data_IF_331917629590
#
_entry.id   IF_331917629590
#
_cell.length_a   1.000
_cell.length_b   1.000
_cell.length_c   1.000
_cell.angle_alpha   90.00
_cell.angle_beta   90.00
_cell.angle_gamma   90.00
#
_symmetry.space_group_name_H-M   'P 1'
#
loop_
_entity.id
_entity.type
_entity.pdbx_description
1 polymer ?
#
# COMPACT_ATOMS: atom_id res chain seq x y z
N UNK A 1 -37.48 31.47 -38.48
CA UNK A 1 -38.15 30.83 -37.57
C UNK A 1 -36.91 30.16 -36.41
N UNK A 2 -36.86 30.99 -35.35
CA UNK A 2 -35.74 31.14 -34.35
C UNK A 2 -36.27 30.58 -33.26
N UNK A 3 -35.53 29.08 -32.83
CA UNK A 3 -35.54 28.30 -32.11
C UNK A 3 -34.90 28.86 -30.64
N UNK A 4 -36.02 29.29 -29.97
CA UNK A 4 -35.95 29.76 -28.09
C UNK A 4 -35.33 29.14 -27.85
N UNK A 5 -34.01 29.04 -26.79
CA UNK A 5 -33.13 28.32 -26.08
C UNK A 5 -33.97 28.52 -24.90
N UNK A 6 -34.44 27.30 -23.67
CA UNK A 6 -35.04 27.11 -22.63
C UNK A 6 -33.73 27.56 -21.98
N UNK A 7 -34.23 28.04 -20.47
CA UNK A 7 -33.06 28.51 -19.44
C UNK A 7 -32.68 27.33 -18.95
N UNK A 8 -31.49 26.67 -18.79
CA UNK A 8 -31.16 25.48 -18.67
C UNK A 8 -30.97 25.66 -16.99
N UNK A 9 -32.08 25.24 -16.23
CA UNK A 9 -32.51 25.43 -14.44
C UNK A 9 -31.35 24.79 -13.81
N UNK A 10 -31.03 25.61 -12.89
CA UNK A 10 -30.48 25.56 -11.75
C UNK A 10 -30.11 23.51 -11.32
N UNK A 11 -29.55 22.93 -11.55
CA UNK A 11 -30.03 21.88 -11.37
C UNK A 11 -29.28 22.24 -9.55
N UNK A 12 -30.55 21.46 -8.85
CA UNK A 12 -30.39 21.22 -7.23
C UNK A 12 -29.28 21.22 -6.90
N UNK A 13 -27.67 21.57 -6.13
CA UNK A 13 -26.78 21.02 -6.12
C UNK A 13 -27.30 20.84 -4.46
N UNK A 14 -27.93 19.66 -3.72
CA UNK A 14 -27.80 18.74 -2.98
C UNK A 14 -26.55 19.02 -2.06
N UNK A 15 -26.85 19.74 -1.00
CA UNK A 15 -25.74 20.15 -0.25
C UNK A 15 -24.58 19.91 -0.51
N UNK A 16 -23.47 20.80 -1.07
CA UNK A 16 -22.15 20.75 -0.95
C UNK A 16 -21.60 20.22 0.17
N UNK A 17 -21.37 19.23 0.64
CA UNK A 17 -20.81 18.44 2.19
C UNK A 17 -20.08 19.78 2.79
N UNK A 18 -19.92 20.05 3.91
CA UNK A 18 -19.15 20.53 5.05
C UNK A 18 -17.54 20.79 4.07
N UNK A 19 -16.59 21.01 4.30
CA UNK A 19 -15.17 21.18 3.96
C UNK A 19 -14.72 19.70 4.30
N UNK A 20 -15.26 19.46 5.86
CA UNK A 20 -14.54 18.06 5.94
C UNK A 20 -15.21 17.15 5.60
N UNK A 21 -16.69 16.95 4.77
CA UNK A 21 -17.25 15.87 4.71
C UNK A 21 -16.86 15.88 3.21
N UNK A 22 -16.39 16.40 2.13
CA UNK A 22 -15.81 17.05 1.00
C UNK A 22 -14.60 16.29 0.92
N UNK A 23 -13.30 16.38 1.91
CA UNK A 23 -11.87 15.89 2.04
C UNK A 23 -12.01 14.34 2.64
N UNK A 24 -13.01 13.93 3.27
CA UNK A 24 -12.82 12.69 3.73
C UNK A 24 -13.61 11.71 2.54
N UNK A 25 -14.41 12.46 1.59
CA UNK A 25 -15.18 11.71 0.18
C UNK A 25 -14.11 11.58 -0.61
N UNK A 26 -13.17 12.59 -0.91
CA UNK A 26 -11.90 12.53 -2.02
C UNK A 26 -10.98 11.39 -0.90
N UNK A 27 -11.05 11.46 0.20
CA UNK A 27 -9.78 10.70 0.74
C UNK A 27 -9.93 8.60 0.36
N UNK A 28 -11.31 8.90 0.47
CA UNK A 28 -11.98 7.54 0.74
C UNK A 28 -11.81 7.21 -1.12
N UNK A 29 -12.53 8.46 -1.74
CA UNK A 29 -13.08 7.83 -3.25
C UNK A 29 -11.20 7.43 -4.22
N UNK A 30 -10.48 8.26 -3.54
CA UNK A 30 -8.98 8.02 -4.00
C UNK A 30 -8.47 6.59 -3.54
N UNK A 31 -8.45 6.19 -2.40
CA UNK A 31 -8.57 4.67 -1.58
C UNK A 31 -9.03 3.87 -2.22
N UNK A 32 -10.50 4.12 -2.61
CA UNK A 32 -10.92 3.11 -3.43
C UNK A 32 -10.91 2.79 -4.97
N UNK A 33 -10.30 4.01 -5.45
CA UNK A 33 -9.52 3.62 -6.74
C UNK A 33 -8.66 3.17 -6.78
N UNK A 34 -7.67 3.62 -6.16
CA UNK A 34 -6.13 2.48 -5.73
C UNK A 34 -6.12 1.39 -5.34
N UNK A 35 -6.74 0.90 -4.62
CA UNK A 35 -6.98 -0.60 -4.69
C UNK A 35 -7.74 -1.59 -5.81
N UNK A 36 -8.32 -0.70 -6.14
CA UNK A 36 -9.18 -1.36 -7.20
C UNK A 36 -8.03 -0.98 -8.51
N UNK A 37 -7.18 -0.68 -9.18
CA UNK A 37 -5.70 -0.53 -9.47
C UNK A 37 -5.09 -1.66 -8.91
N UNK A 38 -4.99 -2.04 -7.72
CA UNK A 38 -4.20 -3.05 -7.23
C UNK A 38 -4.17 -4.14 -7.89
N UNK A 39 -6.24 -4.93 -7.69
CA UNK A 39 -6.63 -5.84 -7.85
C UNK A 39 -6.28 -6.57 -8.96
N UNK A 40 -5.78 -5.90 -10.05
CA UNK A 40 -5.95 -6.55 -11.11
C UNK A 40 -4.23 -6.76 -11.53
N UNK A 41 -3.77 -5.92 -10.91
CA UNK A 41 -2.39 -6.02 -11.08
C UNK A 41 -0.99 -7.20 -10.85
N UNK A 42 -0.85 -7.57 -12.04
CA UNK A 42 0.00 -9.05 -11.24
C UNK A 42 1.69 -8.62 -10.21
N UNK A 43 2.13 -8.10 -10.18
CA UNK A 43 3.08 -7.03 -9.30
C UNK A 43 2.42 -7.07 -7.74
N UNK A 44 1.15 -6.52 -7.56
CA UNK A 44 0.66 -6.70 -6.64
C UNK A 44 0.00 -8.22 -5.53
N UNK A 45 0.20 -9.13 -6.57
CA UNK A 45 0.41 -10.28 -6.44
C UNK A 45 1.55 -10.96 -6.47
N UNK A 46 2.66 -10.99 -6.95
CA UNK A 46 4.24 -11.00 -6.37
C UNK A 46 4.41 -10.51 -5.24
N UNK A 47 4.28 -9.30 -4.94
CA UNK A 47 4.54 -8.07 -4.00
C UNK A 47 4.07 -9.03 -2.52
N UNK A 48 2.09 -9.63 -2.79
CA UNK A 48 1.89 -9.78 -1.52
C UNK A 48 1.72 -11.46 -1.05
N UNK A 49 1.69 -12.02 -2.04
CA UNK A 49 1.87 -13.52 -2.38
C UNK A 49 2.96 -14.23 -2.38
N UNK A 50 3.79 -14.13 -3.47
CA UNK A 50 4.96 -14.82 -3.93
C UNK A 50 5.97 -14.65 -3.23
N UNK A 51 6.44 -13.17 -3.39
CA UNK A 51 7.24 -13.20 -2.02
C UNK A 51 7.34 -13.75 -0.76
N UNK A 52 5.94 -13.52 0.39
CA UNK A 52 5.94 -13.77 1.27
C UNK A 52 5.90 -15.27 1.50
N UNK A 53 5.61 -15.81 0.67
CA UNK A 53 5.51 -17.37 0.44
C UNK A 53 7.05 -18.08 0.19
N UNK A 54 7.63 -17.68 -1.15
CA UNK A 54 9.12 -17.67 -0.85
C UNK A 54 10.07 -17.55 0.18
N UNK A 55 10.01 -16.72 0.87
CA UNK A 55 10.82 -16.57 1.95
C UNK A 55 10.49 -17.12 3.06
N UNK A 56 8.94 -17.44 4.14
CA UNK A 56 9.08 -18.39 4.76
C UNK A 56 9.25 -19.66 4.51
N UNK A 57 9.18 -20.21 3.23
CA UNK A 57 9.47 -21.70 2.84
C UNK A 57 10.82 -21.83 2.99
N UNK A 58 12.28 -20.64 2.34
CA UNK A 58 13.41 -20.51 2.79
C UNK A 58 13.68 -20.51 4.30
N UNK A 59 13.08 -19.56 5.06
CA UNK A 59 13.41 -19.24 6.60
C UNK A 59 12.78 -20.12 7.42
N UNK A 60 11.90 -20.72 7.34
CA UNK A 60 10.64 -21.18 8.50
C UNK A 60 10.81 -22.99 7.50
N UNK A 61 10.94 -23.16 6.54
CA UNK A 61 10.69 -24.46 5.77
C UNK A 61 11.64 -25.21 5.73
N UNK A 62 12.73 -24.36 5.70
CA UNK A 62 14.21 -25.37 5.72
C UNK A 62 14.62 -25.69 6.86
N UNK A 63 14.37 -25.24 7.84
CA UNK A 63 14.48 -25.87 9.57
C UNK A 63 13.33 -26.85 10.13
N UNK A 64 13.47 -27.80 10.70
CA UNK A 64 12.84 -28.75 10.79
C UNK A 64 12.38 -28.47 12.75
N UNK A 65 13.23 -28.08 13.20
CA UNK A 65 13.27 -28.11 14.58
C UNK A 65 13.38 -26.38 15.20
N UNK A 66 12.43 -25.87 14.61
CA UNK A 66 12.42 -24.31 14.90
C UNK A 66 11.24 -24.27 16.66
N UNK A 67 11.55 -23.80 17.10
CA UNK A 67 10.52 -23.12 18.41
C UNK A 67 10.17 -22.32 17.86
N UNK A 68 8.96 -22.13 18.58
CA UNK A 68 7.66 -21.15 18.62
C UNK A 68 7.82 -19.60 18.28
N UNK A 69 9.18 -19.66 19.15
CA UNK A 69 10.03 -18.01 18.98
C UNK A 69 10.24 -17.70 17.93
N UNK A 70 10.86 -18.39 17.63
CA UNK A 70 12.14 -18.37 16.19
C UNK A 70 11.30 -18.17 14.98
N UNK A 71 10.08 -19.00 14.78
CA UNK A 71 8.89 -19.04 13.76
C UNK A 71 8.50 -17.94 13.78
N UNK A 72 7.78 -17.04 14.98
CA UNK A 72 7.21 -15.96 15.23
C UNK A 72 8.68 -14.35 14.42
N UNK A 73 9.46 -15.13 15.18
CA UNK A 73 10.39 -14.08 14.92
C UNK A 73 10.63 -14.20 13.18
N UNK A 74 11.12 -14.67 12.40
CA UNK A 74 11.04 -14.84 10.68
C UNK A 74 9.72 -14.25 10.52
N UNK A 75 8.44 -15.08 10.72
CA UNK A 75 7.29 -14.66 10.62
C UNK A 75 6.84 -12.95 10.65
N UNK A 76 7.39 -12.58 11.60
CA UNK A 76 7.39 -10.71 11.89
C UNK A 76 8.47 -10.20 11.22
N UNK A 77 9.31 -10.95 10.64
CA UNK A 77 10.56 -9.96 9.66
C UNK A 77 10.14 -10.23 8.42
N UNK A 78 9.33 -11.49 8.04
CA UNK A 78 8.95 -11.64 6.38
C UNK A 78 7.61 -10.33 6.50
N UNK A 79 6.98 -10.17 7.20
CA UNK A 79 5.38 -9.06 7.16
C UNK A 79 6.09 -8.03 6.75
N UNK A 80 7.37 -7.97 7.88
CA UNK A 80 7.70 -6.09 7.55
C UNK A 80 8.30 -6.17 6.08
N UNK A 81 9.79 -7.22 6.13
CA UNK A 81 10.49 -6.99 4.64
C UNK A 81 9.32 -6.94 3.35
N UNK A 82 7.96 -7.76 3.51
CA UNK A 82 7.66 -8.04 2.27
C UNK A 82 6.25 -6.31 2.14
N UNK A 83 6.06 -5.82 3.54
CA UNK A 83 4.94 -4.67 3.82
C UNK A 83 5.75 -3.41 2.93
N UNK A 84 7.18 -3.46 3.72
CA UNK A 84 7.71 -1.97 3.51
C UNK A 84 8.53 -2.09 1.95
N UNK A 85 8.91 -3.33 1.44
CA UNK A 85 9.10 -3.51 -0.29
C UNK A 85 7.76 -3.57 -0.99
N UNK A 86 6.93 -3.57 -0.45
CA UNK A 86 5.26 -3.36 -1.95
C UNK A 86 4.90 -1.86 -1.54
N UNK A 87 5.20 -1.21 -0.40
CA UNK A 87 4.87 0.31 -0.64
C UNK A 87 6.13 0.90 -1.11
N UNK A 88 7.23 0.32 -1.73
CA UNK A 88 8.66 0.96 -2.54
C UNK A 88 7.69 1.19 -3.73
N UNK A 89 7.18 -0.09 -3.89
CA UNK A 89 6.90 -0.19 -5.70
C UNK A 89 5.86 0.12 -5.87
N UNK A 90 4.89 0.65 -5.23
CA UNK A 90 3.43 0.41 -5.11
C UNK A 90 3.15 2.12 -4.98
N UNK A 91 3.67 1.94 -3.76
CA UNK A 91 3.28 3.84 -3.34
C UNK A 91 4.02 4.52 -3.45
N UNK A 92 4.96 4.22 -3.60
CA UNK A 92 6.33 5.27 -4.25
C UNK A 92 5.99 5.55 -5.84
N UNK A 93 5.26 4.27 -6.52
CA UNK A 93 5.50 4.71 -7.61
C UNK A 93 3.98 5.59 -8.47
N UNK A 94 3.14 5.74 -7.41
CA UNK A 94 1.73 6.36 -7.42
C UNK A 94 2.20 7.33 -8.79
N UNK A 95 2.43 8.44 -8.22
CA UNK A 95 3.13 9.48 -8.86
C UNK A 95 3.63 9.72 -10.19
N UNK A 96 4.62 8.73 -10.37
CA UNK A 96 4.98 8.17 -12.06
C UNK A 96 4.17 7.45 -12.49
N UNK A 97 3.67 6.81 -12.22
CA UNK A 97 2.10 6.16 -13.07
C UNK A 97 1.04 6.58 -13.71
N UNK A 98 0.81 7.80 -12.27
CA UNK A 98 -0.15 9.61 -12.56
C UNK A 98 0.50 10.35 -14.16
N UNK A 99 1.90 10.37 -14.43
CA UNK A 99 2.39 10.95 -15.01
C UNK A 99 2.18 10.40 -16.25
N UNK A 100 2.52 9.19 -16.28
CA UNK A 100 2.63 7.97 -17.25
C UNK A 100 0.59 7.92 -18.00
N UNK A 101 0.04 8.02 -17.11
CA UNK A 101 -1.55 8.09 -17.21
C UNK A 101 -2.04 9.02 -17.86
N UNK A 102 -1.20 10.30 -17.94
CA UNK A 102 -1.54 11.39 -18.35
C UNK A 102 -2.55 12.10 -17.06
N UNK A 103 -3.00 11.30 -15.98
CA UNK A 103 -4.04 11.55 -14.96
C UNK A 103 -3.50 13.00 -13.98
N UNK A 104 -2.28 13.47 -13.91
CA UNK A 104 -1.34 13.84 -12.81
C UNK A 104 -1.86 15.46 -13.43
N UNK A 105 -1.81 16.29 -14.34
CA UNK A 105 -2.29 17.46 -14.32
C UNK A 105 -3.48 17.59 -14.07
N UNK A 106 -4.89 16.61 -14.55
CA UNK A 106 -6.20 16.79 -13.91
C UNK A 106 -6.34 16.77 -12.11
N UNK A 107 -5.46 15.89 -11.98
CA UNK A 107 -5.88 16.04 -10.22
C UNK A 107 -5.49 16.87 -9.56
N UNK A 108 -4.20 17.79 -10.21
CA UNK A 108 -3.25 19.25 -9.39
C UNK A 108 -4.23 20.30 -10.02
N UNK A 109 -4.73 20.02 -11.03
CA UNK A 109 -5.47 21.46 -11.82
C UNK A 109 -6.85 21.31 -11.06
N UNK A 110 -7.60 19.91 -10.16
CA UNK A 110 -9.13 19.76 -9.79
C UNK A 110 -9.00 20.89 -8.74
N UNK A 111 -10.39 21.28 -8.44
CA UNK A 111 -10.91 21.67 -7.35
C UNK A 111 -10.69 21.53 -5.78
N UNK A 112 -9.74 20.01 -6.24
CA UNK A 112 -9.61 19.24 -4.48
C UNK A 112 -8.16 19.05 -4.19
N UNK A 113 -7.89 19.29 -3.15
CA UNK A 113 -6.69 19.18 -2.31
C UNK A 113 -5.64 17.89 -3.24
N UNK A 114 -4.75 17.57 -4.01
CA UNK A 114 -3.84 16.99 -4.47
C UNK A 114 -3.00 16.31 -3.41
N UNK A 115 -2.72 16.35 -2.67
CA UNK A 115 -2.28 16.12 -1.28
C UNK A 115 -3.22 15.04 -0.52
N UNK A 116 -4.98 15.14 -0.39
CA UNK A 116 -5.41 14.28 0.02
C UNK A 116 -5.98 13.25 -0.76
N UNK A 117 -5.76 13.56 -2.16
CA UNK A 117 -5.95 12.21 -3.33
C UNK A 117 -4.42 11.87 -3.25
N UNK A 118 -3.78 12.26 -3.10
CA UNK A 118 -2.09 11.47 -2.48
C UNK A 118 -2.03 10.59 -1.66
N UNK A 119 -2.59 11.12 -0.42
CA UNK A 119 -2.59 10.39 0.71
C UNK A 119 -3.70 9.35 0.78
N UNK A 120 -5.15 9.69 -0.22
CA UNK A 120 -6.17 8.34 -0.13
C UNK A 120 -5.18 7.56 -1.24
N UNK A 121 -4.79 7.55 -1.90
CA UNK A 121 -3.95 6.44 -2.79
C UNK A 121 -3.21 5.85 -1.79
N UNK A 122 -1.85 6.55 -1.30
CA UNK A 122 -1.18 5.59 -1.06
C UNK A 122 -1.20 4.74 0.36
N UNK A 123 -2.42 5.53 1.68
CA UNK A 123 -3.32 4.26 2.36
C UNK A 123 -4.38 3.81 1.68
N UNK A 124 -4.87 3.62 0.78
CA UNK A 124 -5.01 2.35 -0.45
C UNK A 124 -4.30 1.49 -0.87
N UNK A 125 -3.18 1.79 -1.03
CA UNK A 125 -1.94 1.18 -1.43
C UNK A 125 -1.70 -0.14 -0.16
N UNK A 126 -1.41 0.77 1.24
CA UNK A 126 -0.97 0.33 2.32
C UNK A 126 -2.12 -0.90 3.02
N UNK A 127 -3.16 -0.32 2.49
CA UNK A 127 -4.62 -1.29 3.73
C UNK A 127 -4.51 -2.05 2.57
N UNK A 128 -4.75 -2.26 1.03
CA UNK A 128 -4.57 -3.53 0.12
C UNK A 128 -3.79 -4.66 0.45
N UNK A 129 -2.35 -4.26 0.75
CA UNK A 129 -1.52 -4.93 0.86
C UNK A 129 -0.91 -5.08 2.04
N UNK A 130 -0.63 -4.81 2.94
CA UNK A 130 -0.98 -5.34 4.17
C UNK A 130 -1.44 -6.45 4.80
N UNK A 131 -3.05 -6.49 4.50
CA UNK A 131 -3.69 -7.57 4.73
C UNK A 131 -3.32 -8.81 3.86
N UNK A 132 -3.29 -8.44 2.65
CA UNK A 132 -3.22 -9.57 1.98
C UNK A 132 -1.55 -10.16 2.27
N UNK A 133 -0.53 -9.83 2.62
CA UNK A 133 0.48 -10.37 2.91
C UNK A 133 0.26 -11.01 4.30
N UNK A 134 -0.47 -10.31 5.40
CA UNK A 134 -0.47 -11.16 7.16
C UNK A 134 -1.36 -11.98 6.56
N UNK A 135 -2.35 -12.59 5.77
CA UNK A 135 -3.02 -13.31 5.38
C UNK A 135 -2.54 -14.52 4.77
N UNK A 136 -1.54 -14.05 3.17
CA UNK A 136 -0.60 -15.10 2.73
C UNK A 136 0.70 -15.51 4.36
N UNK A 137 1.44 -14.99 4.93
CA UNK A 137 2.45 -15.29 5.81
C UNK A 137 1.05 -16.04 6.63
N UNK A 138 0.31 -16.20 7.49
CA UNK A 138 -0.68 -16.79 8.04
C UNK A 138 -0.70 -18.14 7.51
N UNK A 139 -1.48 -18.12 6.50
CA UNK A 139 -1.62 -19.00 5.58
C UNK A 139 -0.06 -19.98 5.54
N UNK A 140 0.85 -19.90 4.76
CA UNK A 140 2.10 -20.43 4.67
C UNK A 140 2.55 -21.45 5.78
N UNK A 141 2.41 -20.68 7.14
CA UNK A 141 3.07 -20.79 7.78
C UNK A 141 1.99 -22.04 8.72
N UNK A 142 0.92 -22.08 8.57
CA UNK A 142 0.00 -22.91 8.42
C UNK A 142 0.16 -24.39 7.55
N UNK A 143 0.22 -23.96 6.50
CA UNK A 143 1.09 -25.30 5.88
C UNK A 143 2.18 -25.75 6.11
N UNK A 144 3.21 -25.09 5.89
CA UNK A 144 4.20 -25.66 7.32
C UNK A 144 4.34 -26.23 7.92
N UNK A 145 3.27 -26.65 8.86
CA UNK A 145 3.05 -27.05 10.18
C UNK A 145 3.99 -26.81 11.01
N UNK A 146 4.42 -25.01 11.30
CA UNK A 146 5.06 -24.59 11.69
C UNK A 146 4.86 -23.94 13.19
N UNK A 147 5.30 -23.59 14.45
CA UNK A 147 4.81 -23.49 15.56
C UNK A 147 4.55 -22.23 15.46
N UNK A 148 3.04 -21.21 15.80
CA UNK A 148 3.26 -19.77 15.95
C UNK A 148 2.45 -19.34 16.93
N UNK A 149 3.69 -18.80 17.85
CA UNK A 149 2.84 -18.19 18.97
C UNK A 149 2.63 -16.85 19.33
N UNK A 150 1.57 -16.13 19.55
CA UNK A 150 1.20 -14.66 19.58
C UNK A 150 0.63 -14.32 21.10
N UNK A 151 1.76 -14.28 21.65
CA UNK A 151 1.71 -13.63 23.09
C UNK A 151 0.56 -12.97 23.47
N UNK A 152 0.56 -11.29 22.49
CA UNK A 152 -0.05 -10.59 22.37
C UNK A 152 -0.65 -9.88 21.61
N UNK A 153 -1.66 -10.57 21.07
CA UNK A 153 -2.43 -10.32 19.88
C UNK A 153 -3.15 -8.90 19.60
N UNK A 154 -3.44 -8.62 20.65
CA UNK A 154 -3.71 -7.12 20.72
C UNK A 154 -2.54 -6.16 20.39
N UNK A 155 -1.42 -5.99 21.15
CA UNK A 155 -0.27 -5.53 20.58
C UNK A 155 0.27 -5.75 18.65
N UNK A 156 0.48 -6.86 18.45
CA UNK A 156 0.37 -6.91 17.32
C UNK A 156 -0.71 -6.40 16.19
N UNK A 157 -2.05 -6.06 16.61
CA UNK A 157 -2.98 -5.71 15.75
C UNK A 157 -2.18 -3.96 15.81
N UNK A 158 -1.73 -3.52 16.77
CA UNK A 158 -1.77 -1.69 17.06
C UNK A 158 -0.57 -1.53 16.19
N UNK A 159 0.38 -2.70 16.43
CA UNK A 159 1.71 -2.41 15.72
C UNK A 159 1.31 -2.70 14.01
N UNK A 160 0.71 -3.29 13.34
CA UNK A 160 0.18 -3.56 11.98
C UNK A 160 -0.60 -2.24 11.54
N UNK A 161 -1.14 -1.60 12.29
CA UNK A 161 -2.00 -0.17 12.53
C UNK A 161 -0.74 0.75 12.46
N UNK A 162 0.25 0.91 12.88
CA UNK A 162 1.39 1.88 13.01
C UNK A 162 2.14 1.35 11.85
N UNK A 163 2.72 0.47 11.39
CA UNK A 163 3.28 -0.31 9.99
C UNK A 163 2.24 0.25 8.99
N UNK A 164 1.17 0.52 8.98
CA UNK A 164 -0.09 0.80 7.61
C UNK A 164 0.35 2.19 7.36
N UNK A 165 0.00 2.51 8.96
CA UNK A 165 0.06 4.95 8.74
C UNK A 165 1.78 5.05 8.33
N UNK A 166 2.24 4.28 8.96
CA UNK A 166 4.13 4.92 8.68
C UNK A 166 4.62 4.21 7.01
N UNK A 167 3.89 3.16 6.66
CA UNK A 167 4.09 3.13 4.98
C UNK A 167 3.17 3.65 3.88
N UNK A 168 2.05 4.39 4.75
CA UNK A 168 1.37 5.59 4.26
C UNK A 168 2.44 6.86 4.04
N UNK A 169 2.85 6.94 4.73
CA UNK A 169 3.40 8.58 4.93
C UNK A 169 5.04 8.35 4.04
N UNK A 170 5.61 7.11 4.80
CA UNK A 170 6.63 6.59 3.45
C UNK A 170 6.29 6.48 1.89
N UNK A 171 5.36 5.90 1.49
CA UNK A 171 4.76 6.09 0.22
C UNK A 171 4.29 6.94 -0.46
N UNK A 172 4.27 8.26 0.37
CA UNK A 172 3.91 9.92 0.18
C UNK A 172 5.40 10.52 -0.39
N UNK A 173 6.16 10.17 0.44
CA UNK A 173 7.53 10.53 0.71
C UNK A 173 8.10 9.89 -0.35
N UNK A 174 8.28 8.80 -0.94
CA UNK A 174 8.81 8.07 -1.89
C UNK A 174 8.01 8.60 -3.33
N UNK A 175 6.99 8.81 -3.52
CA UNK A 175 6.16 9.33 -4.84
C UNK A 175 6.61 10.37 -5.20
N UNK A 176 6.95 11.50 -4.09
CA UNK A 176 7.06 13.05 -4.78
C UNK A 176 8.62 12.92 -5.01
N UNK A 177 9.55 11.75 -4.24
CA UNK A 177 11.00 11.68 -4.67
C UNK A 177 11.37 11.02 -6.06
N UNK A 178 10.63 9.94 -6.47
CA UNK A 178 10.59 9.37 -7.37
C UNK A 178 10.17 10.33 -8.54
N UNK A 179 9.04 10.99 -8.13
CA UNK A 179 8.53 11.95 -9.11
C UNK A 179 9.34 12.84 -9.92
N UNK A 180 10.15 13.68 -8.84
CA UNK A 180 11.28 14.49 -8.95
C UNK A 180 12.66 13.78 -9.55
N UNK A 181 12.50 12.32 -9.45
CA UNK A 181 14.17 12.22 -9.62
C UNK A 181 14.01 11.25 -11.18
N UNK A 182 15.09 11.46 -12.07
CA UNK A 182 14.87 11.05 -13.62
C UNK A 182 14.88 9.55 -13.76
N UNK A 183 15.33 8.44 -12.72
CA UNK A 183 15.54 7.08 -12.39
C UNK A 183 14.94 6.66 -11.40
N UNK A 184 13.19 6.97 -10.90
CA UNK A 184 12.73 6.64 -9.59
C UNK A 184 13.27 5.47 -9.48
N UNK A 185 12.78 4.29 -10.89
CA UNK A 185 12.48 3.18 -10.63
C UNK A 185 14.07 2.68 -10.23
N UNK A 186 15.12 3.08 -10.37
CA UNK A 186 17.07 2.62 -10.15
C UNK A 186 16.77 2.52 -8.45
N UNK A 187 16.17 3.96 -7.96
CA UNK A 187 15.97 4.26 -6.27
C UNK A 187 15.31 3.56 -5.77
N UNK A 188 13.97 2.96 -6.30
CA UNK A 188 13.20 2.00 -5.74
C UNK A 188 13.83 0.25 -5.79
N UNK A 189 14.74 0.27 -6.49
CA UNK A 189 15.98 -0.76 -6.60
C UNK A 189 16.77 -0.77 -5.90
N UNK A 190 17.30 0.30 -5.58
CA UNK A 190 18.78 0.63 -4.44
C UNK A 190 17.84 0.41 -2.86
N UNK A 191 16.98 1.50 -2.67
CA UNK A 191 16.41 1.39 -1.37
C UNK A 191 16.06 -0.46 -1.10
N UNK A 192 15.58 -1.53 -1.99
CA UNK A 192 15.55 -2.38 -1.53
C UNK A 192 16.57 -3.64 -0.82
N UNK A 193 18.24 -2.82 -0.61
CA UNK A 193 19.34 -3.69 0.29
C UNK A 193 18.82 -3.11 1.31
N UNK A 194 18.56 -1.80 1.51
CA UNK A 194 18.35 -1.45 2.97
C UNK A 194 17.18 -1.85 3.73
N UNK A 195 16.13 -2.26 2.82
CA UNK A 195 14.77 -2.96 3.81
C UNK A 195 14.98 -4.18 3.57
N UNK A 196 15.82 -4.96 3.00
CA UNK A 196 16.39 -6.42 3.67
C UNK A 196 16.50 -7.18 4.74
N UNK A 197 17.96 -5.55 4.85
CA UNK A 197 18.80 -5.53 6.29
C UNK A 197 17.78 -5.48 7.38
N UNK A 198 16.96 -4.27 7.22
CA UNK A 198 15.61 -3.55 8.03
C UNK A 198 14.76 -4.28 8.92
N UNK A 199 14.23 -4.73 7.71
CA UNK A 199 13.23 -5.62 8.14
C UNK A 199 13.05 -6.89 8.31
N UNK A 200 14.60 -7.08 9.02
CA UNK A 200 14.55 -8.12 10.13
C UNK A 200 14.69 -9.74 9.36
N UNK A 201 14.67 -10.03 8.30
CA UNK A 201 14.83 -10.86 7.59
C UNK A 201 16.53 -11.58 7.93
N UNK A 202 17.55 -10.57 7.90
CA UNK A 202 18.52 -11.06 8.09
C UNK A 202 19.28 -10.66 9.14
N UNK A 203 19.05 -10.51 9.98
CA UNK A 203 19.26 -10.15 11.72
C UNK A 203 18.60 -10.86 12.60
#
# INVERSE_FOLDING_TARGET
>A
MSRAAAPVRPDDRTGSPGPDREWLWVLFSSLRLQTRLMRGSPFAVLLGIVQPVVLLAVTVGANDQLTAEATTRFTVGVVMMAFWGATIWTAGGILQFEVHAGTLRANVTSTRSPQVILLGKCLGASLYTLPMIVVTTIVTVGLLGAPLRAERPGLLLIGLLLVAVSGTGLGMLLSCLFLLTRHGNHWSSALMYPIYILGGFMI
#
